data_IF_732358138839
#
_entry.id   IF_732358138839
#
_cell.length_a   1.000
_cell.length_b   1.000
_cell.length_c   1.000
_cell.angle_alpha   90.00
_cell.angle_beta   90.00
_cell.angle_gamma   90.00
#
_symmetry.space_group_name_H-M   'P 1'
#
loop_
_entity.id
_entity.type
_entity.pdbx_description
1 polymer ?
#
# COMPACT_ATOMS: atom_id res chain seq x y z
N UNK A 1 54.17 -18.45 38.54
CA UNK A 1 52.89 -18.80 38.10
C UNK A 1 51.95 -17.44 38.29
N UNK A 2 51.74 -17.01 37.15
CA UNK A 2 50.70 -15.61 37.08
C UNK A 2 49.48 -16.14 36.16
N UNK A 3 48.31 -16.47 36.42
CA UNK A 3 47.26 -17.08 35.94
C UNK A 3 46.55 -16.32 35.03
N UNK A 4 46.23 -16.53 33.92
CA UNK A 4 45.58 -16.15 32.66
C UNK A 4 44.24 -15.16 33.32
N UNK A 5 44.10 -14.56 33.16
CA UNK A 5 42.83 -13.39 32.37
C UNK A 5 42.88 -13.30 31.34
N UNK A 6 42.03 -14.51 30.13
CA UNK A 6 41.54 -14.02 28.69
C UNK A 6 40.52 -13.45 29.09
N UNK A 7 40.70 -12.04 28.47
CA UNK A 7 39.43 -10.91 28.16
C UNK A 7 38.63 -11.86 27.26
N UNK A 8 37.54 -12.19 27.30
CA UNK A 8 36.64 -12.79 26.46
C UNK A 8 35.70 -11.06 26.40
N UNK A 9 36.09 -10.73 24.88
CA UNK A 9 35.66 -9.69 24.32
C UNK A 9 34.05 -9.92 24.24
N UNK A 10 32.61 -9.34 24.88
CA UNK A 10 31.56 -9.43 24.59
C UNK A 10 31.49 -9.15 23.29
N UNK A 11 30.94 -9.78 22.04
CA UNK A 11 30.75 -9.07 21.35
C UNK A 11 29.30 -7.97 21.23
N UNK A 12 30.02 -6.90 20.83
CA UNK A 12 28.65 -6.07 20.86
C UNK A 12 27.47 -6.60 20.18
N UNK A 13 26.51 -6.95 20.46
CA UNK A 13 25.54 -7.40 20.03
C UNK A 13 24.97 -6.58 18.88
N UNK A 14 24.59 -6.16 17.42
CA UNK A 14 24.27 -5.60 16.46
C UNK A 14 23.17 -4.99 17.63
N UNK A 15 23.10 -3.75 17.50
CA UNK A 15 22.28 -2.21 17.74
C UNK A 15 21.46 -2.60 16.68
N UNK A 16 20.61 -2.64 16.12
CA UNK A 16 19.78 -2.41 15.08
C UNK A 16 19.62 -1.20 15.02
N UNK A 17 19.70 -0.48 14.38
CA UNK A 17 19.81 1.03 14.50
C UNK A 17 18.42 0.98 15.17
N UNK A 18 18.09 1.78 16.27
CA UNK A 18 16.62 2.57 16.15
C UNK A 18 17.09 4.00 15.34
N UNK A 19 17.16 4.45 14.12
CA UNK A 19 17.39 5.54 13.66
C UNK A 19 16.46 6.36 13.70
N UNK A 20 16.19 6.94 15.16
CA UNK A 20 15.32 8.27 15.32
C UNK A 20 15.65 9.15 14.36
N UNK A 21 14.69 8.97 13.46
CA UNK A 21 14.95 10.57 12.53
C UNK A 21 13.74 11.19 12.54
N UNK A 22 13.89 11.94 13.44
CA UNK A 22 12.89 13.28 13.90
C UNK A 22 12.78 14.22 13.24
N UNK A 23 13.24 14.48 12.09
CA UNK A 23 13.51 15.51 11.23
C UNK A 23 12.76 14.80 9.52
N UNK A 24 12.63 13.68 9.75
CA UNK A 24 11.83 13.06 8.35
C UNK A 24 10.12 13.05 8.31
N UNK A 25 9.61 13.31 7.18
CA UNK A 25 7.64 13.31 7.40
C UNK A 25 7.38 12.56 7.78
N UNK A 26 8.09 11.00 8.33
CA UNK A 26 7.63 9.46 8.58
C UNK A 26 9.07 9.98 10.09
N UNK A 27 8.66 9.90 11.24
CA UNK A 27 9.60 9.67 12.17
C UNK A 27 8.68 8.39 13.13
N UNK A 28 9.38 7.90 14.09
CA UNK A 28 9.39 7.05 15.18
C UNK A 28 9.09 5.52 14.33
N UNK A 29 9.83 5.02 13.35
CA UNK A 29 9.69 3.94 12.54
C UNK A 29 10.02 2.57 12.99
N UNK A 30 8.95 1.73 13.00
CA UNK A 30 9.03 0.62 13.38
C UNK A 30 9.14 -0.54 12.48
N UNK A 31 9.60 -1.26 12.59
CA UNK A 31 9.82 -2.71 11.17
C UNK A 31 9.10 -3.92 12.15
N UNK A 32 7.92 -4.61 11.68
CA UNK A 32 7.33 -5.61 12.35
C UNK A 32 7.31 -6.86 10.77
N UNK A 33 7.15 -8.12 11.35
CA UNK A 33 7.13 -9.21 10.85
C UNK A 33 8.25 -9.51 10.09
N UNK A 34 9.12 -9.53 10.20
CA UNK A 34 10.66 -9.19 9.47
C UNK A 34 11.30 -8.67 8.81
N UNK A 35 10.31 -7.34 8.83
CA UNK A 35 10.66 -5.97 7.63
C UNK A 35 9.47 -5.87 6.43
N UNK A 36 8.30 -7.23 6.61
CA UNK A 36 6.94 -7.22 5.86
C UNK A 36 6.17 -5.46 5.92
N UNK A 37 6.34 -5.01 7.17
CA UNK A 37 5.13 -3.86 7.45
C UNK A 37 6.23 -3.16 8.35
N UNK A 38 6.23 -2.00 7.85
CA UNK A 38 6.71 -0.59 9.13
C UNK A 38 5.58 0.34 9.48
N UNK A 39 5.24 0.07 10.72
CA UNK A 39 4.90 1.61 11.46
C UNK A 39 5.57 2.46 11.25
N UNK A 40 4.77 3.66 11.47
CA UNK A 40 5.05 5.35 11.42
C UNK A 40 4.22 6.24 12.27
N UNK A 41 4.98 7.05 12.46
CA UNK A 41 3.99 8.22 12.68
C UNK A 41 4.23 9.47 11.67
N UNK A 42 3.11 10.07 11.77
CA UNK A 42 3.41 11.33 10.76
C UNK A 42 2.49 13.05 11.57
N UNK A 43 3.26 14.32 11.55
CA UNK A 43 3.46 14.96 12.56
C UNK A 43 1.74 15.69 12.23
N UNK A 44 1.28 15.70 10.70
CA UNK A 44 0.40 16.29 10.17
C UNK A 44 -1.05 15.25 10.47
N UNK A 45 -0.90 14.28 10.92
CA UNK A 45 -1.75 13.28 11.06
C UNK A 45 -2.24 13.35 12.95
N UNK A 46 -1.46 14.18 13.52
CA UNK A 46 -1.98 14.35 14.87
C UNK A 46 -1.15 12.90 15.95
N UNK A 47 -0.33 12.59 15.23
CA UNK A 47 0.72 11.44 15.90
C UNK A 47 0.14 10.34 16.06
N UNK A 48 -1.00 9.73 15.21
CA UNK A 48 -1.61 8.77 15.05
C UNK A 48 -0.74 7.76 13.95
N UNK A 49 -0.75 6.33 14.93
CA UNK A 49 0.03 5.91 13.70
C UNK A 49 -0.31 5.07 12.10
N UNK A 50 0.39 4.75 11.49
CA UNK A 50 0.23 4.51 10.18
C UNK A 50 0.91 3.43 9.76
N UNK A 51 0.46 2.30 8.96
CA UNK A 51 1.13 0.75 8.26
C UNK A 51 1.59 1.25 7.26
N UNK A 52 2.67 0.79 6.81
CA UNK A 52 3.29 0.61 5.41
C UNK A 52 3.72 -0.53 5.36
N UNK A 53 2.54 -1.33 4.12
CA UNK A 53 3.40 -2.21 3.45
C UNK A 53 3.63 -2.45 1.96
N UNK A 54 4.66 -3.19 1.60
CA UNK A 54 5.03 -2.87 -0.05
C UNK A 54 4.24 -4.41 -0.65
N UNK A 55 3.34 -4.26 -1.87
CA UNK A 55 2.54 -5.28 -2.60
C UNK A 55 3.47 -5.16 -3.51
N UNK A 56 3.95 -6.49 -3.79
CA UNK A 56 4.73 -6.81 -5.42
C UNK A 56 4.09 -6.83 -6.41
N UNK A 57 2.97 -7.34 -6.25
CA UNK A 57 1.61 -7.34 -7.38
C UNK A 57 1.60 -6.55 -7.96
N UNK A 58 1.45 -5.57 -7.14
CA UNK A 58 1.04 -3.95 -7.83
C UNK A 58 2.21 -2.98 -7.73
N UNK A 59 3.50 -3.51 -7.81
CA UNK A 59 4.60 -2.59 -7.10
C UNK A 59 3.97 -1.31 -6.38
N UNK A 60 3.42 -1.37 -5.79
CA UNK A 60 2.84 -0.57 -4.65
C UNK A 60 3.13 -0.55 -3.41
N UNK A 61 3.22 0.28 -2.30
CA UNK A 61 2.71 0.87 -1.14
C UNK A 61 1.66 0.85 -0.82
N UNK A 62 0.81 -0.28 -0.43
CA UNK A 62 -0.11 -0.06 0.72
C UNK A 62 -0.13 1.04 2.06
N UNK A 63 -0.73 1.89 2.35
CA UNK A 63 -0.46 2.71 3.74
C UNK A 63 -2.11 2.58 4.17
N UNK A 64 -1.91 2.70 5.70
CA UNK A 64 -3.57 2.65 6.32
C UNK A 64 -3.15 3.33 7.73
N UNK A 65 -3.55 4.56 7.90
CA UNK A 65 -3.76 4.84 9.48
C UNK A 65 -4.41 4.04 10.30
N UNK A 66 -4.23 3.56 11.33
CA UNK A 66 -4.11 2.57 12.36
C UNK A 66 -5.25 3.22 13.52
N UNK A 67 -5.36 4.37 12.90
CA UNK A 67 -6.07 5.82 14.33
C UNK A 67 -5.99 5.32 15.87
N UNK A 68 -4.62 5.19 16.04
CA UNK A 68 -4.17 5.12 17.03
C UNK A 68 -3.31 5.42 17.84
N UNK A 69 -2.77 6.05 19.39
CA UNK A 69 -1.24 6.68 19.40
C UNK A 69 -0.70 6.16 20.25
N UNK A 70 -0.95 5.11 20.84
CA UNK A 70 -0.51 4.01 21.68
C UNK A 70 0.32 3.09 20.68
N UNK A 71 1.24 2.45 20.75
CA UNK A 71 2.29 2.03 20.19
C UNK A 71 1.94 0.79 20.31
N UNK A 72 1.75 0.07 21.34
CA UNK A 72 1.16 -1.39 21.59
C UNK A 72 -0.34 -1.52 20.47
N UNK A 73 -1.28 -0.58 21.29
CA UNK A 73 -2.22 -0.95 20.40
C UNK A 73 -1.85 -1.22 18.95
N UNK A 74 -1.63 0.01 18.37
CA UNK A 74 -0.52 0.53 16.70
C UNK A 74 -0.22 -1.63 16.17
N UNK A 75 0.51 -1.54 17.27
CA UNK A 75 1.62 -2.79 16.98
C UNK A 75 0.25 -4.38 16.47
N UNK A 76 -0.71 -4.20 17.14
CA UNK A 76 -1.83 -5.28 17.38
C UNK A 76 -2.37 -4.88 16.23
N UNK A 77 -2.90 -3.67 16.18
CA UNK A 77 -4.23 -3.62 14.70
C UNK A 77 -3.19 -3.60 13.15
N UNK A 78 -1.85 -3.81 13.28
CA UNK A 78 -1.19 -3.71 12.26
C UNK A 78 -0.79 -4.91 12.67
N UNK A 79 -0.72 -6.04 13.07
CA UNK A 79 -1.09 -7.68 12.90
C UNK A 79 -2.50 -7.82 12.28
N UNK A 80 -3.23 -7.24 12.43
CA UNK A 80 -4.32 -7.55 12.19
C UNK A 80 -5.23 -7.34 10.36
N UNK A 81 -4.67 -5.88 10.35
CA UNK A 81 -4.56 -5.51 9.33
C UNK A 81 -3.55 -6.03 8.28
N UNK A 82 -2.53 -6.53 8.27
CA UNK A 82 -1.53 -7.80 7.18
C UNK A 82 -2.40 -9.10 7.28
N UNK A 83 -2.57 -9.23 8.10
CA UNK A 83 -3.29 -10.98 8.57
C UNK A 83 -4.68 -10.68 7.48
N UNK A 84 -5.03 -9.61 7.20
CA UNK A 84 -6.38 -9.38 6.60
C UNK A 84 -5.99 -8.88 4.53
N UNK A 85 -4.80 -8.66 4.82
CA UNK A 85 -4.56 -8.65 3.33
C UNK A 85 -3.66 -9.38 3.11
N UNK A 86 -3.03 -10.59 3.70
CA UNK A 86 -3.18 -12.00 3.44
C UNK A 86 -3.76 -12.53 2.98
N UNK A 87 -5.00 -12.75 3.83
CA UNK A 87 -6.17 -13.51 3.11
C UNK A 87 -6.76 -12.92 1.70
N UNK A 88 -6.60 -11.79 1.45
CA UNK A 88 -6.95 -11.19 0.43
C UNK A 88 -6.12 -11.84 -0.68
N UNK A 89 -5.19 -11.86 -0.42
CA UNK A 89 -3.59 -11.92 -1.83
C UNK A 89 -4.26 -13.63 -1.85
N UNK A 90 -4.61 -14.63 -0.80
CA UNK A 90 -4.78 -15.59 -1.07
C UNK A 90 -6.42 -15.80 -1.70
N UNK A 91 -7.36 -15.04 -1.66
CA UNK A 91 -8.38 -14.90 -2.32
C UNK A 91 -8.03 -14.30 -3.61
N UNK A 92 -7.17 -14.23 -4.20
CA UNK A 92 -7.05 -13.39 -5.47
C UNK A 92 -7.80 -12.56 -5.71
N UNK A 93 -7.98 -11.63 -4.63
CA UNK A 93 -9.20 -10.30 -4.55
C UNK A 93 -7.73 -8.96 -4.96
N UNK A 94 -7.94 -8.41 -5.45
CA UNK A 94 -7.10 -6.80 -5.59
C UNK A 94 -6.83 -6.43 -4.59
N UNK A 95 -5.98 -5.85 -3.78
CA UNK A 95 -5.69 -4.98 -2.70
C UNK A 95 -6.40 -3.68 -2.89
N UNK A 96 -5.67 -3.15 -4.50
CA UNK A 96 -6.04 -1.93 -5.20
C UNK A 96 -7.31 -1.83 -6.39
N UNK A 97 -8.24 -0.95 -5.79
CA UNK A 97 -8.89 -0.63 -6.73
C UNK A 97 -7.54 -0.60 -9.14
N UNK A 98 -8.59 -0.98 -9.41
CA UNK A 98 -8.34 -0.82 -10.98
C UNK A 98 -7.70 0.36 -11.27
N UNK A 99 -6.72 0.59 -12.30
CA UNK A 99 -6.47 2.25 -13.12
C UNK A 99 -8.03 2.16 -13.62
N UNK A 100 -7.95 3.64 -13.70
CA UNK A 100 -9.58 4.01 -14.62
C UNK A 100 -9.09 4.01 -16.00
N UNK A 101 -7.65 4.03 -16.09
CA UNK A 101 -7.66 3.40 -18.06
C UNK A 101 -8.11 2.00 -18.17
N UNK A 102 -7.56 0.80 -17.20
CA UNK A 102 -8.30 -0.32 -17.21
C UNK A 102 -9.62 -0.25 -17.38
N UNK A 103 -10.33 0.26 -15.95
CA UNK A 103 -11.70 0.15 -16.12
C UNK A 103 -12.50 0.88 -17.51
N UNK A 104 -11.74 2.16 -17.95
CA UNK A 104 -12.55 2.51 -19.26
C UNK A 104 -12.04 1.07 -20.47
N UNK A 105 -11.23 0.31 -20.27
CA UNK A 105 -11.22 -0.76 -21.22
C UNK A 105 -12.22 -1.63 -21.11
N UNK A 106 -12.25 -2.12 -19.80
CA UNK A 106 -13.13 -3.24 -19.77
C UNK A 106 -14.86 -2.71 -19.98
N UNK A 107 -15.02 -1.72 -19.30
CA UNK A 107 -15.97 -1.46 -19.91
C UNK A 107 -16.43 -0.91 -21.39
N UNK A 108 -15.60 -0.19 -22.15
CA UNK A 108 -15.79 -0.44 -23.34
C UNK A 108 -15.89 -1.73 -24.12
N UNK A 109 -15.02 -3.08 -23.85
CA UNK A 109 -15.17 -4.15 -24.11
C UNK A 109 -16.92 -4.84 -23.64
N UNK A 110 -17.25 -4.76 -22.59
CA UNK A 110 -18.57 -5.08 -22.07
C UNK A 110 -19.68 -4.08 -23.01
N UNK A 111 -19.57 -2.98 -23.09
CA UNK A 111 -20.39 -2.10 -24.67
C UNK A 111 -20.48 -2.71 -25.53
N UNK A 112 -18.84 -3.16 -25.82
CA UNK A 112 -19.17 -3.75 -27.35
C UNK A 112 -19.99 -4.80 -27.76
N UNK A 113 -19.93 -6.00 -26.31
CA UNK A 113 -20.79 -7.04 -26.17
C UNK A 113 -21.99 -6.91 -26.03
N UNK A 114 -22.81 -5.53 -25.95
CA UNK A 114 -23.98 -5.42 -25.92
C UNK A 114 -24.73 -5.35 -27.03
N UNK A 115 -23.39 -4.69 -28.38
CA UNK A 115 -23.97 -4.56 -29.43
C UNK A 115 -24.40 -5.91 -30.26
N UNK A 116 -23.67 -6.87 -30.17
CA UNK A 116 -24.26 -8.43 -30.26
C UNK A 116 -25.37 -8.80 -29.67
N UNK A 117 -25.92 -8.24 -28.57
CA UNK A 117 -27.14 -8.85 -27.87
C UNK A 117 -27.99 -7.53 -28.59
N UNK A 118 -27.68 -6.91 -28.89
CA UNK A 118 -28.50 -5.96 -29.14
C UNK A 118 -29.41 -4.63 -28.21
N UNK A 119 -28.57 -4.69 -27.21
CA UNK A 119 -29.26 -3.76 -26.30
C UNK A 119 -28.67 -2.32 -26.71
N UNK A 120 -27.15 -2.22 -27.47
CA UNK A 120 -26.94 -1.02 -28.11
C UNK A 120 -26.99 -1.09 -29.42
N UNK A 121 -26.70 0.29 -30.24
CA UNK A 121 -26.57 0.53 -31.64
C UNK A 121 -25.01 0.42 -31.55
N UNK A 122 -24.59 0.56 -33.02
CA UNK A 122 -23.12 0.76 -32.92
C UNK A 122 -22.87 2.02 -33.02
N UNK A 123 -24.16 2.89 -33.11
CA UNK A 123 -23.82 4.61 -33.22
C UNK A 123 -23.72 4.87 -31.93
N UNK A 124 -24.19 4.35 -30.89
CA UNK A 124 -24.42 4.71 -29.73
C UNK A 124 -23.10 4.13 -29.00
N UNK A 125 -22.38 3.27 -29.32
CA UNK A 125 -21.34 2.95 -29.53
C UNK A 125 -20.09 3.59 -29.40
N UNK A 126 -20.01 4.24 -30.52
CA UNK A 126 -19.48 5.02 -31.19
C UNK A 126 -19.47 6.23 -30.19
N UNK A 127 -20.73 6.95 -30.10
CA UNK A 127 -20.74 7.99 -28.33
C UNK A 127 -19.93 7.90 -27.88
N UNK A 128 -19.99 6.50 -26.84
CA UNK A 128 -20.01 6.09 -25.94
C UNK A 128 -17.71 6.32 -25.93
N UNK A 129 -17.51 5.82 -26.89
CA UNK A 129 -16.09 5.57 -26.91
C UNK A 129 -16.07 6.90 -26.68
N UNK A 130 -16.33 8.08 -27.71
CA UNK A 130 -16.08 9.02 -27.84
C UNK A 130 -15.82 10.07 -26.23
N UNK A 131 -16.81 9.86 -25.59
CA UNK A 131 -16.81 10.45 -24.00
C UNK A 131 -16.01 9.40 -23.34
N UNK A 132 -15.59 8.78 -23.41
CA UNK A 132 -14.82 7.80 -22.44
C UNK A 132 -13.22 8.03 -22.84
N UNK A 133 -12.90 8.46 -24.34
CA UNK A 133 -11.48 9.07 -24.83
C UNK A 133 -11.76 10.72 -24.15
N UNK A 134 -12.74 11.39 -23.68
CA UNK A 134 -12.39 12.58 -23.22
C UNK A 134 -11.98 12.54 -22.04
N UNK A 135 -13.15 11.81 -21.19
CA UNK A 135 -12.69 11.29 -19.79
C UNK A 135 -11.25 10.76 -19.49
N UNK A 136 -10.93 9.74 -19.86
CA UNK A 136 -9.12 9.87 -20.19
C UNK A 136 -8.07 10.86 -20.00
N UNK A 137 -8.69 12.05 -21.51
CA UNK A 137 -7.71 13.23 -21.56
C UNK A 137 -7.97 14.29 -20.03
N UNK A 138 -9.62 14.18 -19.56
CA UNK A 138 -9.52 15.07 -18.28
C UNK A 138 -8.99 14.21 -17.43
N UNK A 139 -8.52 13.23 -17.20
CA UNK A 139 -7.42 12.05 -15.60
C UNK A 139 -6.10 12.83 -16.10
N UNK A 140 -6.15 12.50 -17.33
CA UNK A 140 -4.95 12.59 -17.21
C UNK A 140 -4.04 14.44 -16.79
N UNK A 141 -5.26 15.27 -18.08
CA UNK A 141 -4.80 16.63 -17.62
C UNK A 141 -4.82 17.15 -15.86
N UNK A 142 -5.65 16.43 -14.83
CA UNK A 142 -5.92 16.83 -13.30
C UNK A 142 -4.01 16.01 -12.89
N UNK A 143 -3.20 15.33 -13.64
CA UNK A 143 -2.15 14.74 -12.86
C UNK A 143 -1.02 15.50 -13.06
N UNK A 144 -1.18 16.03 -14.14
CA UNK A 144 0.10 17.81 -14.76
C UNK A 144 -0.03 18.90 -13.47
#
# INVERSE_FOLDING_TARGET
MKSNVVRIDFRKENKSQIIEDTRGFRFNQVKLIEGEVTIFQTKQSGDNWHMRMYIAENQKYFTKSLRTKSKDSAIEKAKIEYAGILVKRQENKTIFSISIHSAIEKYLEHRRRDIETRIITKQRYGCIVSQMKHLKGYVNASHN
#
